data_IF_335328609258
#
_entry.id   IF_335328609258
#
_cell.length_a   1.000
_cell.length_b   1.000
_cell.length_c   1.000
_cell.angle_alpha   90.00
_cell.angle_beta   90.00
_cell.angle_gamma   90.00
#
_symmetry.space_group_name_H-M   'P 1'
#
loop_
_entity.id
_entity.type
_entity.pdbx_description
1 polymer ?
#
# COMPACT_ATOMS: atom_id res chain seq x y z
N UNK A 1 2.12 7.18 10.55
CA UNK A 1 3.54 6.64 10.00
C UNK A 1 4.04 5.83 10.88
N UNK A 2 4.17 4.27 10.43
CA UNK A 2 5.04 3.60 11.34
C UNK A 2 6.22 3.71 10.67
N UNK A 3 7.24 4.10 11.27
CA UNK A 3 8.85 3.65 10.58
C UNK A 3 9.07 2.18 10.97
N UNK A 4 9.01 1.56 10.30
CA UNK A 4 9.80 0.10 10.32
C UNK A 4 11.65 0.48 9.41
N UNK A 5 12.57 0.01 10.38
CA UNK A 5 14.12 -0.22 10.32
C UNK A 5 15.10 -1.13 9.94
N UNK A 6 14.58 -2.23 8.73
CA UNK A 6 15.31 -3.25 8.44
C UNK A 6 16.96 -2.89 8.21
N UNK A 7 17.57 -4.16 8.91
CA UNK A 7 18.81 -4.56 8.24
C UNK A 7 19.02 -5.50 7.69
N UNK A 8 19.02 -5.75 6.35
CA UNK A 8 19.05 -7.13 5.86
C UNK A 8 20.73 -7.35 5.85
N UNK A 9 21.47 -8.71 6.12
CA UNK A 9 22.59 -9.21 6.01
C UNK A 9 22.53 -10.01 5.00
N UNK A 10 23.47 -9.86 4.07
CA UNK A 10 23.52 -11.19 3.02
C UNK A 10 25.22 -11.71 3.65
N UNK A 11 25.03 -12.58 3.11
CA UNK A 11 26.06 -14.15 3.37
C UNK A 11 27.43 -14.03 2.20
N UNK A 12 28.22 -13.81 2.87
CA UNK A 12 29.71 -13.26 1.89
C UNK A 12 29.72 -14.51 1.01
N UNK A 13 30.63 -13.63 -0.18
CA UNK A 13 31.65 -14.38 -1.19
C UNK A 13 32.09 -13.28 -1.97
N UNK A 14 33.35 -12.56 -2.18
CA UNK A 14 34.37 -12.03 -2.91
C UNK A 14 34.01 -10.49 -3.29
N UNK A 15 33.99 -9.75 -3.00
CA UNK A 15 34.54 -8.25 -2.89
C UNK A 15 34.52 -7.49 -4.20
N UNK A 16 33.09 -7.31 -4.05
CA UNK A 16 32.76 -5.31 -4.12
C UNK A 16 32.13 -5.30 -2.56
N UNK A 17 32.79 -3.74 -2.00
CA UNK A 17 32.19 -3.51 -1.24
C UNK A 17 30.53 -3.35 -1.33
N UNK A 18 29.90 -3.92 -0.81
CA UNK A 18 28.28 -4.91 -1.18
C UNK A 18 28.17 -3.85 0.53
N UNK A 19 27.87 -2.50 0.20
CA UNK A 19 27.13 -1.34 0.75
C UNK A 19 25.75 -1.87 1.51
N UNK A 20 25.79 -2.21 3.21
CA UNK A 20 24.53 -2.33 3.36
C UNK A 20 23.73 -1.49 3.05
N UNK A 21 22.11 -1.80 2.48
CA UNK A 21 21.28 -0.90 2.07
C UNK A 21 20.25 -0.91 3.49
N UNK A 22 20.56 0.01 4.04
CA UNK A 22 18.87 0.92 4.98
C UNK A 22 18.32 1.51 4.12
N UNK A 23 17.17 1.11 3.83
CA UNK A 23 15.57 1.12 3.19
C UNK A 23 14.47 1.44 4.96
N UNK A 24 13.96 2.63 4.30
CA UNK A 24 12.81 3.41 4.82
C UNK A 24 11.29 3.05 4.90
N UNK A 25 11.17 2.36 5.03
CA UNK A 25 9.44 2.29 4.21
C UNK A 25 8.48 3.23 5.02
N UNK A 26 8.09 4.06 4.19
CA UNK A 26 6.51 4.98 4.99
C UNK A 26 5.55 4.47 4.72
N UNK A 27 4.30 4.01 5.69
CA UNK A 27 3.61 3.39 5.06
C UNK A 27 2.20 3.48 5.73
N UNK A 28 0.72 3.82 5.00
CA UNK A 28 -0.32 3.79 5.00
C UNK A 28 -1.64 2.71 4.63
N UNK A 29 -2.22 2.88 5.42
CA UNK A 29 -3.51 2.13 4.72
C UNK A 29 -4.69 2.26 5.38
N UNK A 30 -6.03 1.92 5.01
CA UNK A 30 -7.21 1.85 5.63
C UNK A 30 -7.35 3.69 5.37
N UNK A 31 -6.99 4.70 4.91
CA UNK A 31 -6.93 5.82 4.86
C UNK A 31 -8.88 6.63 4.61
N UNK A 32 -9.28 5.48 4.01
CA UNK A 32 -10.98 5.62 4.07
C UNK A 32 -11.87 6.80 3.55
N UNK A 33 -10.72 7.72 3.02
CA UNK A 33 -11.19 9.15 3.00
C UNK A 33 -11.21 10.21 3.95
N UNK A 34 -10.70 9.95 5.08
CA UNK A 34 -9.92 10.82 6.08
C UNK A 34 -8.96 11.95 5.65
N UNK A 35 -9.52 12.46 4.41
CA UNK A 35 -8.81 13.83 3.59
C UNK A 35 -8.26 14.94 5.33
N UNK A 36 -9.42 15.51 5.87
CA UNK A 36 -9.16 16.33 7.07
C UNK A 36 -8.74 15.56 8.32
N UNK A 37 -8.39 16.34 9.45
CA UNK A 37 -8.04 15.59 10.61
C UNK A 37 -9.20 15.03 11.36
N UNK A 38 -9.13 13.87 12.04
CA UNK A 38 -10.28 13.38 12.49
C UNK A 38 -10.21 13.67 14.01
N UNK A 39 -11.21 13.42 15.36
CA UNK A 39 -10.81 13.00 16.44
C UNK A 39 -10.29 11.42 16.67
N UNK A 40 -9.82 10.77 18.19
CA UNK A 40 -8.67 9.51 18.16
C UNK A 40 -10.15 8.50 17.47
N UNK A 41 -11.27 8.71 17.71
CA UNK A 41 -12.17 7.46 16.93
C UNK A 41 -12.05 7.43 15.83
N UNK A 42 -11.61 8.36 14.79
CA UNK A 42 -11.88 8.54 13.57
C UNK A 42 -12.87 9.16 13.36
N UNK A 43 -14.00 10.38 14.12
CA UNK A 43 -14.73 11.11 13.35
C UNK A 43 -14.26 12.51 13.27
N UNK A 44 -15.27 13.25 13.39
CA UNK A 44 -15.08 14.70 12.63
C UNK A 44 -14.14 15.37 14.17
N UNK A 45 -13.61 16.66 13.91
CA UNK A 45 -12.44 16.76 14.72
C UNK A 45 -13.54 18.40 14.64
N UNK A 46 -13.53 19.01 15.79
CA UNK A 46 -14.18 19.88 16.41
C UNK A 46 -13.06 20.90 16.67
N UNK A 47 -13.26 22.22 16.15
CA UNK A 47 -12.21 23.72 17.14
C UNK A 47 -12.04 23.82 18.56
N UNK A 48 -12.94 22.75 19.48
CA UNK A 48 -13.38 22.55 20.88
C UNK A 48 -12.37 21.55 21.07
N UNK A 49 -11.73 20.87 20.34
CA UNK A 49 -11.03 19.64 20.09
C UNK A 49 -9.89 19.93 19.89
N UNK A 50 -9.07 21.17 19.16
CA UNK A 50 -8.06 21.50 18.87
C UNK A 50 -6.54 21.20 19.20
N UNK A 51 -6.62 20.25 20.63
CA UNK A 51 -5.10 19.79 21.18
C UNK A 51 -5.30 17.94 21.05
N UNK A 52 -6.81 17.33 19.76
CA UNK A 52 -7.03 16.63 20.04
C UNK A 52 -7.15 15.69 18.73
N UNK A 53 -6.86 16.40 18.18
CA UNK A 53 -7.02 15.82 16.35
C UNK A 53 -6.09 14.92 15.84
N UNK A 54 -6.11 13.93 15.11
CA UNK A 54 -5.24 13.48 14.38
C UNK A 54 -5.62 13.01 13.75
N UNK A 55 -4.09 12.71 12.45
CA UNK A 55 -4.20 11.99 10.96
C UNK A 55 -4.26 13.49 10.22
N UNK A 56 -5.38 13.20 9.07
CA UNK A 56 -5.50 14.14 7.83
C UNK A 56 -4.00 14.20 6.87
N UNK A 57 -4.20 14.32 5.81
CA UNK A 57 -3.63 14.04 4.43
C UNK A 57 -2.32 15.07 4.85
N UNK A 58 -2.54 16.24 5.20
CA UNK A 58 -1.77 17.18 5.31
C UNK A 58 -1.05 16.95 5.96
N UNK A 59 -0.83 16.30 7.26
CA UNK A 59 -0.21 16.11 8.33
C UNK A 59 0.40 14.80 8.15
N UNK A 60 0.28 13.98 7.29
CA UNK A 60 0.69 12.67 6.70
C UNK A 60 2.07 13.41 5.94
N UNK A 61 1.80 13.92 4.78
CA UNK A 61 2.51 14.59 3.84
C UNK A 61 3.85 15.75 4.26
N UNK A 62 3.09 16.46 5.55
CA UNK A 62 3.78 17.17 6.25
C UNK A 62 5.34 16.04 6.79
N UNK A 63 5.21 15.04 7.87
CA UNK A 63 5.72 14.04 8.23
C UNK A 63 6.21 12.95 7.23
N UNK A 64 5.83 13.32 6.29
CA UNK A 64 6.40 12.37 4.91
C UNK A 64 7.90 13.08 4.37
N UNK A 65 7.59 14.08 4.11
CA UNK A 65 8.48 15.29 3.46
C UNK A 65 9.62 15.62 4.70
N UNK A 66 9.76 15.79 6.18
CA UNK A 66 10.30 15.72 6.94
C UNK A 66 11.23 14.49 6.97
N UNK A 67 10.49 13.42 7.01
CA UNK A 67 11.22 11.47 6.82
C UNK A 67 12.30 11.91 5.49
N UNK A 68 11.94 12.33 4.54
CA UNK A 68 12.78 11.93 2.93
C UNK A 68 13.49 13.22 3.11
N UNK A 69 13.92 14.28 4.16
CA UNK A 69 14.88 15.30 4.11
C UNK A 69 15.98 14.70 5.27
N UNK A 70 15.11 13.72 5.92
CA UNK A 70 16.96 13.36 7.31
C UNK A 70 17.06 11.97 6.42
N UNK A 71 16.22 11.02 6.05
CA UNK A 71 16.57 9.43 5.46
C UNK A 71 16.88 9.52 4.04
N UNK A 72 17.89 8.77 4.12
CA UNK A 72 18.63 8.84 2.10
C UNK A 72 17.69 7.98 1.23
N UNK A 73 17.10 6.89 1.80
CA UNK A 73 16.60 5.82 1.07
C UNK A 73 14.81 5.92 1.60
N UNK A 74 14.02 6.20 1.13
CA UNK A 74 12.37 6.07 1.68
C UNK A 74 11.79 5.68 0.60
N UNK A 75 10.97 4.33 0.90
CA UNK A 75 9.57 4.64 -0.27
C UNK A 75 8.61 4.81 0.60
N UNK A 76 7.60 5.58 0.19
CA UNK A 76 6.03 5.49 0.78
C UNK A 76 5.05 5.09 0.05
N UNK A 77 4.55 4.29 0.74
CA UNK A 77 3.52 3.25 0.26
C UNK A 77 1.84 3.64 0.78
N UNK A 78 1.01 2.81 0.00
CA UNK A 78 -0.22 2.45 0.25
C UNK A 78 -0.70 0.88 0.34
N UNK A 79 -0.99 0.56 1.32
CA UNK A 79 -2.27 -0.74 1.47
C UNK A 79 -3.58 -0.70 1.10
N UNK A 80 -4.34 -0.36 0.22
CA UNK A 80 -5.21 -0.13 -0.47
C UNK A 80 -6.28 0.56 0.18
N UNK A 81 -7.55 0.79 0.24
CA UNK A 81 -8.72 1.38 0.46
C UNK A 81 -8.38 3.12 0.92
N UNK A 82 -7.77 3.82 0.26
CA UNK A 82 -8.15 5.21 0.03
C UNK A 82 -9.68 5.63 -0.07
N UNK A 83 -10.30 4.62 -0.73
CA UNK A 83 -11.97 5.32 -1.08
C UNK A 83 -12.70 4.75 0.05
N UNK A 84 -13.86 5.35 0.13
CA UNK A 84 -15.31 5.17 1.04
C UNK A 84 -14.68 6.07 2.32
N UNK A 85 -15.86 5.92 3.04
CA UNK A 85 -15.95 6.51 4.66
C UNK A 85 -16.24 8.25 5.16
N UNK A 86 -15.80 8.86 4.48
CA UNK A 86 -16.42 9.71 4.49
C UNK A 86 -17.05 10.60 3.38
N UNK A 87 -18.07 12.15 3.99
CA UNK A 87 -18.78 12.53 2.87
C UNK A 87 -17.89 12.86 1.69
N UNK A 88 -16.43 13.11 1.61
CA UNK A 88 -15.94 13.27 0.57
C UNK A 88 -15.69 12.31 -0.53
N UNK A 89 -15.72 10.85 -0.13
CA UNK A 89 -15.90 10.23 -1.54
C UNK A 89 -17.50 9.84 -1.58
N UNK A 90 -18.62 10.24 -0.68
CA UNK A 90 -20.00 9.90 -1.38
C UNK A 90 -20.26 11.08 -2.00
N UNK A 91 -19.64 12.61 -2.57
CA UNK A 91 -20.12 13.23 -2.56
C UNK A 91 -19.17 14.09 -3.80
N UNK A 92 -17.75 13.67 -3.85
CA UNK A 92 -16.79 13.75 -4.89
C UNK A 92 -16.18 12.42 -5.79
N UNK A 93 -16.28 10.84 -5.21
CA UNK A 93 -15.73 9.84 -5.63
C UNK A 93 -14.52 9.85 -5.73
N UNK A 94 -13.88 9.22 -6.73
CA UNK A 94 -12.92 8.92 -7.05
C UNK A 94 -12.08 10.26 -7.45
N UNK A 95 -12.84 11.32 -8.03
CA UNK A 95 -12.40 12.83 -8.33
C UNK A 95 -11.28 13.56 -6.96
N UNK A 96 -11.79 13.56 -6.22
CA UNK A 96 -11.19 14.08 -5.41
C UNK A 96 -10.43 13.22 -4.15
N UNK A 97 -10.41 12.30 -4.43
CA UNK A 97 -9.19 10.88 -3.95
C UNK A 97 -7.81 10.87 -4.80
N UNK A 98 -7.90 10.60 -6.15
CA UNK A 98 -7.30 10.46 -7.02
C UNK A 98 -6.16 12.14 -7.06
N UNK A 99 -6.96 12.89 -6.95
CA UNK A 99 -6.14 14.35 -7.19
C UNK A 99 -5.38 14.41 -5.58
N UNK A 100 -6.11 14.15 -4.33
CA UNK A 100 -5.10 14.25 -3.14
C UNK A 100 -4.33 13.20 -3.21
N UNK A 101 -4.37 12.02 -3.92
CA UNK A 101 -3.44 10.84 -3.67
C UNK A 101 -2.31 11.03 -4.64
N UNK A 102 -2.62 11.72 -5.89
CA UNK A 102 -1.09 12.35 -6.89
C UNK A 102 -0.07 13.54 -6.37
N UNK A 103 -1.01 13.81 -5.36
CA UNK A 103 -0.26 15.34 -4.80
C UNK A 103 0.60 14.71 -3.67
N UNK A 104 -0.05 13.61 -2.86
CA UNK A 104 0.59 12.96 -1.47
C UNK A 104 2.47 12.28 -1.75
N UNK A 105 2.84 12.30 -2.93
CA UNK A 105 3.63 11.32 -3.65
C UNK A 105 4.04 10.54 -2.97
N UNK A 106 3.24 9.54 -3.02
CA UNK A 106 3.32 8.26 -3.19
C UNK A 106 4.29 7.61 -3.85
N UNK A 107 5.17 6.12 -3.80
CA UNK A 107 6.09 5.31 -4.90
C UNK A 107 5.11 4.20 -5.25
N UNK A 108 4.45 3.75 -4.55
CA UNK A 108 3.79 2.52 -4.70
C UNK A 108 2.63 2.42 -3.95
N UNK A 109 1.41 2.16 -4.29
CA UNK A 109 0.11 1.08 -3.96
C UNK A 109 -0.16 -0.04 -4.76
N UNK A 110 -1.48 -0.61 -3.42
CA UNK A 110 -2.06 -1.61 -3.77
C UNK A 110 -3.14 -1.04 -3.64
N UNK A 111 -4.04 -1.97 -4.68
CA UNK A 111 -5.75 -1.55 -4.57
C UNK A 111 -6.36 -2.34 -3.66
N UNK A 112 -7.20 -1.76 -2.57
CA UNK A 112 -7.75 -2.82 -1.51
C UNK A 112 -9.08 -2.79 -2.30
N UNK A 113 -10.18 -3.25 -1.46
CA UNK A 113 -11.45 -4.12 -2.28
C UNK A 113 -12.37 -2.30 -2.16
N UNK A 114 -12.39 -1.31 -1.47
CA UNK A 114 -13.52 -0.17 -1.55
C UNK A 114 -13.01 0.53 -3.01
N UNK A 115 -11.64 0.28 -3.64
CA UNK A 115 -11.62 1.12 -4.68
C UNK A 115 -12.69 0.23 -6.44
N UNK A 116 -13.39 -0.52 -5.81
CA UNK A 116 -13.74 -0.89 -6.20
C UNK A 116 -15.46 -0.93 -6.45
N UNK A 117 -15.56 -0.18 -5.54
CA UNK A 117 -16.99 0.37 -4.59
C UNK A 117 -18.30 0.83 -5.53
N UNK A 118 -18.05 1.48 -6.59
CA UNK A 118 -18.64 2.36 -7.55
C UNK A 118 -17.88 1.69 -9.17
N UNK A 119 -17.37 0.85 -9.34
CA UNK A 119 -17.30 -0.17 -10.61
C UNK A 119 -15.93 0.66 -11.37
N UNK A 120 -16.13 -0.13 -12.41
CA UNK A 120 -14.97 0.06 -13.52
C UNK A 120 -14.90 1.59 -13.54
N UNK A 121 -15.75 2.38 -13.81
CA UNK A 121 -16.23 3.48 -14.58
C UNK A 121 -15.54 4.50 -14.05
N UNK A 122 -15.59 4.36 -12.51
CA UNK A 122 -14.93 4.83 -11.35
C UNK A 122 -13.91 4.55 -10.87
N UNK A 123 -13.24 3.24 -11.24
CA UNK A 123 -11.94 3.18 -10.91
C UNK A 123 -10.89 3.20 -11.90
N UNK A 124 -11.31 3.52 -13.08
CA UNK A 124 -10.61 4.47 -14.41
C UNK A 124 -9.69 4.88 -14.46
N UNK A 125 -10.53 5.97 -14.45
CA UNK A 125 -10.02 7.49 -13.73
C UNK A 125 -8.90 7.79 -13.10
N UNK A 126 -9.14 7.04 -12.34
CA UNK A 126 -8.57 7.29 -10.68
C UNK A 126 -7.15 6.36 -11.15
N UNK A 127 -6.86 5.32 -11.77
CA UNK A 127 -5.74 4.41 -12.48
C UNK A 127 -5.19 5.09 -13.33
N UNK A 128 -5.75 5.71 -14.19
CA UNK A 128 -4.84 6.97 -14.88
C UNK A 128 -4.93 8.19 -14.26
N UNK A 129 -5.31 8.77 -13.00
CA UNK A 129 -4.30 9.94 -12.21
C UNK A 129 -3.24 8.91 -11.87
N UNK A 130 -3.44 7.84 -11.17
CA UNK A 130 -2.15 7.63 -10.46
C UNK A 130 -1.00 7.41 -11.51
N UNK A 131 -1.16 6.95 -12.76
CA UNK A 131 0.28 6.54 -13.50
C UNK A 131 0.33 8.42 -14.28
N UNK A 132 -0.50 9.21 -14.88
CA UNK A 132 -0.06 10.70 -15.02
C UNK A 132 0.66 11.11 -13.61
N UNK A 133 0.58 10.64 -12.55
CA UNK A 133 1.18 11.13 -11.30
C UNK A 133 2.12 10.49 -10.86
N UNK A 134 2.90 9.35 -11.73
CA UNK A 134 4.28 8.89 -11.39
C UNK A 134 4.02 7.40 -10.30
N UNK A 135 2.72 7.86 -9.60
CA UNK A 135 2.26 6.77 -8.92
C UNK A 135 2.49 5.59 -9.22
N UNK A 136 3.03 4.14 -8.75
CA UNK A 136 2.89 2.98 -9.49
C UNK A 136 1.44 1.79 -8.61
N UNK A 137 1.04 1.62 -9.18
CA UNK A 137 -0.40 0.83 -8.62
C UNK A 137 -0.07 -0.67 -9.31
N UNK A 138 0.30 -1.89 -8.02
CA UNK A 138 0.84 -2.89 -8.06
C UNK A 138 -0.12 -3.95 -8.09
N UNK A 139 -0.14 -4.90 -8.96
CA UNK A 139 -1.66 -5.71 -8.49
C UNK A 139 -1.20 -7.25 -9.78
N UNK A 140 -0.65 -8.16 -8.59
CA UNK A 140 -0.37 -9.91 -9.35
C UNK A 140 -1.39 -10.43 -9.51
N UNK A 141 -2.76 -10.00 -8.93
CA UNK A 141 -3.59 -10.93 -8.84
C UNK A 141 -5.25 -10.57 -9.37
N UNK A 142 -5.07 -9.67 -9.82
CA UNK A 142 -6.23 -8.76 -10.41
C UNK A 142 -5.88 -8.81 -12.24
N UNK A 143 -7.32 -9.58 -12.59
CA UNK A 143 -7.29 -9.16 -14.08
C UNK A 143 -8.18 -7.94 -15.05
N UNK A 144 -8.09 -7.42 -15.71
CA UNK A 144 -8.48 -6.53 -16.34
C UNK A 144 -9.03 -6.83 -17.86
N UNK A 145 -8.32 -7.70 -18.01
CA UNK A 145 -8.53 -7.90 -19.74
C UNK A 145 -10.03 -8.28 -20.15
N UNK A 146 -10.75 -8.22 -20.04
CA UNK A 146 -12.33 -9.33 -20.12
C UNK A 146 -12.94 -7.83 -19.62
N UNK A 147 -12.90 -6.68 -19.39
CA UNK A 147 -13.61 -5.34 -18.81
C UNK A 147 -12.93 -4.27 -20.00
N UNK A 148 -13.97 -3.85 -20.61
CA UNK A 148 -13.94 -3.41 -21.54
C UNK A 148 -13.34 -1.72 -20.75
N UNK A 149 -14.03 -1.43 -19.71
CA UNK A 149 -13.46 -0.04 -19.18
C UNK A 149 -12.04 -0.15 -18.91
N UNK A 150 -11.48 -0.96 -18.09
CA UNK A 150 -10.62 -1.58 -17.26
C UNK A 150 -9.45 -1.76 -18.24
N UNK A 151 -9.55 -2.96 -19.28
CA UNK A 151 -8.78 -3.50 -20.18
C UNK A 151 -7.42 -2.39 -20.48
N UNK A 152 -7.08 -1.21 -20.63
CA UNK A 152 -6.22 -0.16 -21.25
C UNK A 152 -5.64 0.14 -19.78
N UNK A 153 -6.13 -0.38 -18.43
CA UNK A 153 -5.50 0.33 -17.23
C UNK A 153 -4.73 -1.14 -16.42
N UNK A 154 -4.13 -1.79 -17.01
CA UNK A 154 -3.57 -3.15 -16.50
C UNK A 154 -2.97 -2.55 -15.54
N UNK A 155 -2.72 -3.50 -14.37
CA UNK A 155 -2.16 -2.91 -13.13
C UNK A 155 -0.55 -3.71 -13.70
N UNK A 156 0.08 -2.90 -13.00
CA UNK A 156 1.47 -3.64 -12.95
C UNK A 156 1.64 -4.62 -11.60
N UNK A 157 1.91 -5.66 -12.47
CA UNK A 157 2.50 -7.31 -11.56
C UNK A 157 3.27 -7.06 -10.43
N UNK A 158 4.53 -6.39 -11.06
CA UNK A 158 5.83 -6.43 -9.96
C UNK A 158 6.71 -4.82 -10.61
N UNK A 159 7.22 -4.29 -9.98
CA UNK A 159 7.84 -3.61 -10.36
C UNK A 159 9.34 -3.33 -9.73
N UNK A 160 10.50 -3.02 -10.63
CA UNK A 160 11.33 -3.07 -10.02
C UNK A 160 12.73 -1.15 -9.84
N UNK A 161 13.13 -1.54 -8.17
CA UNK A 161 13.85 -0.18 -8.20
C UNK A 161 15.11 -0.57 -7.28
N UNK A 162 15.94 0.55 -8.50
CA UNK A 162 17.41 0.49 -7.84
C UNK A 162 17.52 1.19 -6.85
N UNK A 163 17.77 0.98 -5.39
CA UNK A 163 19.02 2.28 -4.51
C UNK A 163 19.92 1.63 -4.23
N UNK A 164 20.86 2.39 -3.82
CA UNK A 164 22.23 2.30 -3.78
C UNK A 164 22.69 0.75 -4.29
N UNK A 165 22.31 0.90 -5.64
CA UNK A 165 22.54 -0.28 -6.75
C UNK A 165 22.09 -1.78 -6.37
N UNK A 166 21.17 -1.60 -5.76
CA UNK A 166 20.46 -3.36 -4.86
C UNK A 166 19.50 -2.56 -5.74
N UNK A 167 18.77 -4.26 -6.32
CA UNK A 167 17.33 -4.01 -7.12
C UNK A 167 16.67 -4.43 -6.03
N UNK A 168 15.47 -3.61 -5.70
CA UNK A 168 14.35 -4.02 -4.83
C UNK A 168 12.95 -4.23 -5.84
N UNK A 169 12.42 -5.74 -5.82
CA UNK A 169 11.29 -5.66 -6.21
C UNK A 169 10.19 -6.07 -5.39
N UNK A 170 9.17 -4.68 -5.97
CA UNK A 170 7.60 -4.52 -5.25
C UNK A 170 6.73 -5.09 -5.84
N UNK A 171 5.76 -6.10 -5.56
CA UNK A 171 4.30 -6.49 -5.83
C UNK A 171 3.21 -6.27 -5.53
N UNK A 172 1.91 -6.66 -5.52
CA UNK A 172 1.23 -6.14 -4.92
C UNK A 172 -0.28 -7.42 -4.95
N UNK A 173 -1.30 -7.26 -4.38
CA UNK A 173 -2.65 -7.89 -4.75
C UNK A 173 -3.17 -7.63 -3.23
N UNK A 174 -4.46 -7.70 -3.43
CA UNK A 174 -6.08 -7.98 -3.12
C UNK A 174 -6.49 -8.68 -2.88
N UNK A 175 -7.34 -8.96 -1.63
CA UNK A 175 -8.13 -10.04 -1.52
C UNK A 175 -9.04 -10.54 -2.22
N UNK A 176 -9.17 -11.31 -2.78
CA UNK A 176 -9.96 -12.28 -3.44
C UNK A 176 -11.31 -12.16 -3.47
N UNK A 177 -12.16 -11.58 -2.43
CA UNK A 177 -13.11 -11.51 -1.60
C UNK A 177 -14.01 -9.97 -2.14
N UNK A 178 -12.53 -9.57 -2.84
CA UNK A 178 -13.11 -7.97 -3.19
C UNK A 178 -14.31 -8.18 -4.18
N UNK A 179 -14.39 -9.57 -5.07
CA UNK A 179 -15.43 -9.63 -6.22
C UNK A 179 -16.93 -9.81 -5.14
N UNK A 180 -16.83 -10.13 -4.10
CA UNK A 180 -18.49 -10.34 -3.19
C UNK A 180 -18.27 -9.24 -2.66
N UNK A 181 -16.99 -8.27 -2.17
CA UNK A 181 -17.24 -7.44 -0.85
C UNK A 181 -17.36 -6.09 -1.00
N UNK A 182 -17.62 -5.91 -2.43
CA UNK A 182 -17.41 -4.83 -3.75
C UNK A 182 -18.36 -4.79 -4.85
N UNK A 183 -17.97 -4.37 -6.02
CA UNK A 183 -18.57 -3.97 -7.09
C UNK A 183 -17.82 -3.62 -8.19
N UNK A 184 -16.77 -4.98 -8.16
CA UNK A 184 -15.95 -4.92 -9.73
C UNK A 184 -16.20 -5.16 -10.90
N UNK A 185 -17.43 -6.00 -10.88
CA UNK A 185 -18.61 -6.37 -12.13
C UNK A 185 -17.88 -7.85 -12.70
N UNK A 186 -18.34 -8.10 -13.64
CA UNK A 186 -17.98 -9.80 -14.08
C UNK A 186 -17.05 -9.90 -14.70
N UNK A 187 -16.14 -9.08 -15.08
CA UNK A 187 -15.26 -9.15 -16.17
C UNK A 187 -14.20 -8.95 -15.17
N UNK A 188 -13.91 -8.47 -14.05
CA UNK A 188 -12.45 -7.89 -13.53
C UNK A 188 -12.47 -9.56 -12.74
N UNK A 189 -11.34 -9.96 -13.03
CA UNK A 189 -10.71 -11.25 -11.75
C UNK A 189 -10.00 -11.00 -10.66
N UNK A 190 -9.89 -11.57 -9.84
CA UNK A 190 -9.46 -11.86 -8.85
C UNK A 190 -8.61 -13.38 -8.68
N UNK A 191 -7.50 -13.49 -8.87
CA UNK A 191 -7.11 -14.77 -8.38
C UNK A 191 -6.52 -14.59 -6.93
N UNK A 192 -5.91 -15.86 -6.96
CA UNK A 192 -5.43 -16.44 -5.29
C UNK A 192 -4.01 -15.50 -4.64
N UNK A 193 -4.02 -14.70 -3.95
CA UNK A 193 -3.03 -13.82 -3.86
C UNK A 193 -1.47 -14.62 -3.77
N UNK A 194 -1.60 -15.69 -2.69
CA UNK A 194 -0.36 -16.73 -2.56
C UNK A 194 0.02 -17.22 -4.31
N UNK A 195 -0.74 -17.79 -4.81
CA UNK A 195 -0.39 -18.36 -6.26
C UNK A 195 0.43 -17.34 -7.31
N UNK A 196 -0.45 -16.21 -7.11
CA UNK A 196 -0.23 -15.17 -7.71
C UNK A 196 1.52 -14.45 -7.42
N UNK A 197 1.75 -14.73 -6.35
CA UNK A 197 2.67 -13.77 -5.70
C UNK A 197 4.11 -14.98 -5.82
N UNK A 198 3.40 -16.29 -5.50
CA UNK A 198 5.13 -17.67 -6.05
C UNK A 198 5.17 -17.15 -7.82
N UNK A 199 4.19 -16.64 -8.35
CA UNK A 199 4.61 -16.88 -9.98
C UNK A 199 5.20 -15.90 -10.02
N UNK A 200 5.30 -14.91 -9.74
CA UNK A 200 5.78 -13.51 -9.63
C UNK A 200 7.47 -12.89 -9.17
N UNK A 201 7.18 -13.49 -7.74
CA UNK A 201 8.60 -13.55 -7.29
C UNK A 201 9.69 -14.32 -8.40
N UNK A 202 9.25 -15.24 -8.74
CA UNK A 202 10.00 -16.07 -9.70
C UNK A 202 10.60 -15.40 -10.88
N UNK A 203 9.68 -14.61 -11.45
CA UNK A 203 9.77 -13.52 -12.52
C UNK A 203 11.39 -12.29 -11.93
N UNK A 204 11.06 -12.26 -10.80
CA UNK A 204 11.59 -11.17 -9.97
C UNK A 204 13.14 -11.34 -9.76
N UNK A 205 13.08 -13.05 -9.54
CA UNK A 205 14.63 -13.43 -8.88
C UNK A 205 15.11 -13.73 -9.60
N UNK A 206 14.73 -14.09 -11.11
CA UNK A 206 15.35 -14.28 -12.00
C UNK A 206 16.24 -12.94 -12.93
N UNK A 207 15.36 -12.17 -12.81
CA UNK A 207 15.71 -10.95 -13.30
C UNK A 207 16.68 -10.46 -12.18
N UNK A 208 17.49 -10.97 -11.71
CA UNK A 208 18.48 -10.47 -10.16
C UNK A 208 17.81 -9.58 -9.16
N UNK A 209 16.20 -9.48 -9.06
CA UNK A 209 16.11 -8.91 -7.67
C UNK A 209 15.96 -9.91 -6.75
N UNK A 210 16.56 -9.63 -5.54
CA UNK A 210 17.08 -10.25 -4.21
C UNK A 210 16.31 -9.65 -3.19
N UNK A 211 15.43 -8.52 -3.19
CA UNK A 211 14.76 -7.90 -2.40
C UNK A 211 13.57 -7.73 -2.21
N UNK A 212 12.47 -8.54 -2.02
CA UNK A 212 11.17 -8.17 -2.35
C UNK A 212 9.72 -7.75 -1.02
N UNK A 213 9.54 -6.59 -1.51
CA UNK A 213 8.43 -6.01 -0.83
C UNK A 213 7.07 -6.32 -1.22
N UNK A 214 6.51 -6.86 -0.47
CA UNK A 214 4.69 -7.32 -1.10
C UNK A 214 4.07 -6.09 -0.59
N UNK A 215 2.58 -5.84 -1.22
CA UNK A 215 2.17 -4.19 -0.77
C UNK A 215 0.45 -5.57 -0.76
N UNK A 216 0.12 -5.53 0.32
CA UNK A 216 -1.20 -6.05 -0.14
C UNK A 216 -2.43 -5.47 0.80
N UNK A 217 -3.18 -5.58 0.36
CA UNK A 217 -4.80 -5.77 1.02
C UNK A 217 -5.44 -6.79 1.40
N UNK A 218 -5.21 -7.88 2.11
CA UNK A 218 -5.33 -8.94 2.18
C UNK A 218 -5.87 -9.29 3.81
N UNK A 219 -5.69 -8.80 4.72
CA UNK A 219 -5.67 -8.55 6.15
C UNK A 219 -4.94 -9.43 7.02
N UNK A 220 -4.28 -8.75 8.19
CA UNK A 220 -3.23 -9.37 9.05
C UNK A 220 -3.28 -10.54 9.08
N UNK A 221 -4.38 -11.54 9.39
CA UNK A 221 -3.87 -13.22 9.72
C UNK A 221 -3.70 -13.67 8.10
N UNK A 222 -4.16 -13.43 6.80
CA UNK A 222 -3.74 -14.07 5.59
C UNK A 222 -2.73 -13.25 5.05
N UNK A 223 -2.23 -12.42 5.59
CA UNK A 223 -0.92 -11.75 5.49
C UNK A 223 0.54 -12.91 5.86
N UNK A 224 -0.07 -13.06 7.29
CA UNK A 224 0.87 -14.34 7.49
C UNK A 224 1.41 -15.27 7.00
N UNK A 225 -0.23 -15.54 6.67
CA UNK A 225 -0.27 -16.71 5.83
C UNK A 225 0.60 -16.93 4.56
N UNK A 226 0.54 -15.44 3.93
CA UNK A 226 1.12 -15.38 2.25
C UNK A 226 2.80 -15.29 2.87
N UNK A 227 3.20 -14.17 3.55
CA UNK A 227 4.85 -14.71 4.39
C UNK A 227 5.58 -16.06 4.36
N UNK A 228 4.45 -16.51 5.41
CA UNK A 228 4.94 -18.34 5.06
C UNK A 228 4.77 -18.87 3.91
N UNK A 229 4.02 -18.87 2.94
CA UNK A 229 4.21 -19.21 1.93
C UNK A 229 4.71 -19.05 0.68
N UNK A 230 5.20 -17.73 0.80
CA UNK A 230 5.86 -16.89 0.32
C UNK A 230 7.19 -16.34 0.51
N UNK A 231 8.52 -17.27 1.11
CA UNK A 231 9.28 -16.76 2.03
C UNK A 231 10.24 -15.74 0.74
N UNK A 232 10.08 -15.74 -0.56
CA UNK A 232 11.02 -14.99 -0.84
C UNK A 232 10.56 -13.36 -0.51
N UNK A 233 9.83 -13.24 -0.16
CA UNK A 233 9.12 -12.00 0.37
C UNK A 233 9.72 -11.21 1.39
N UNK A 234 10.79 -10.79 2.05
CA UNK A 234 11.38 -9.78 2.92
C UNK A 234 10.68 -8.91 3.70
N UNK A 235 9.84 -8.25 3.15
CA UNK A 235 8.57 -7.49 3.44
C UNK A 235 7.86 -7.62 3.09
N UNK A 236 6.39 -7.18 4.05
CA UNK A 236 4.66 -7.40 3.55
C UNK A 236 4.23 -6.32 4.56
N UNK A 237 3.89 -4.87 3.65
CA UNK A 237 2.88 -3.56 3.80
C UNK A 237 1.32 -4.10 3.78
N UNK A 238 0.96 -3.97 4.54
CA UNK A 238 -0.46 -4.91 4.70
C UNK A 238 -1.77 -3.82 4.68
N UNK A 239 -2.89 -4.22 4.68
CA UNK A 239 -4.02 -3.20 4.73
C UNK A 239 -5.06 -4.32 5.29
N UNK A 240 -6.02 -4.00 5.00
CA UNK A 240 -7.84 -4.61 5.13
C UNK A 240 -8.32 -4.63 6.85
N UNK A 241 -7.53 -5.16 7.49
CA UNK A 241 -8.08 -5.39 8.96
C UNK A 241 -7.85 -4.05 9.98
N UNK A 242 -7.39 -2.67 9.48
CA UNK A 242 -7.16 -2.06 10.64
C UNK A 242 -6.29 -2.18 11.81
N UNK A 243 -5.24 -3.32 11.31
CA UNK A 243 -4.87 -4.18 12.64
C UNK A 243 -3.86 -2.71 13.27
N UNK A 244 -3.66 -2.96 14.43
CA UNK A 244 -2.19 -1.39 15.05
C UNK A 244 -1.53 -2.79 15.58
N UNK A 245 -0.21 -2.74 14.93
CA UNK A 245 1.20 -3.27 15.30
C UNK A 245 2.03 -2.12 16.40
N UNK A 246 2.58 -2.20 17.31
CA UNK A 246 3.40 -1.43 18.45
C UNK A 246 3.91 -2.00 19.11
N UNK A 247 5.38 -1.28 19.24
CA UNK A 247 6.57 -2.06 19.49
C UNK A 247 6.95 -1.24 20.86
N UNK A 248 6.85 -1.26 22.16
CA UNK A 248 6.63 -0.53 23.48
C UNK A 248 5.44 -0.64 24.33
N UNK A 249 5.02 0.03 25.31
CA UNK A 249 4.41 0.16 25.94
C UNK A 249 3.67 1.58 26.11
N UNK A 250 3.85 2.83 25.44
CA UNK A 250 3.48 3.97 25.29
C UNK A 250 2.73 4.03 24.29
N UNK A 251 1.51 3.23 24.07
CA UNK A 251 0.45 2.99 23.16
C UNK A 251 -1.32 3.80 23.53
N UNK A 252 -1.68 4.40 23.14
CA UNK A 252 -2.84 4.85 23.55
C UNK A 252 -3.95 3.68 23.88
N UNK A 253 -4.34 3.39 25.21
CA UNK A 253 -5.53 2.81 25.96
C UNK A 253 -6.40 2.36 25.22
N UNK A 254 -6.32 3.03 24.11
CA UNK A 254 -7.92 2.74 23.58
C UNK A 254 -7.68 1.49 22.11
N UNK A 255 -5.97 1.39 21.99
CA UNK A 255 -5.69 0.67 20.80
C UNK A 255 -4.99 -0.70 21.77
N UNK A 256 -5.57 -1.72 20.98
CA UNK A 256 -4.68 -2.93 21.24
C UNK A 256 -3.56 -3.37 20.48
N UNK A 257 -2.56 -3.96 20.56
CA UNK A 257 -1.58 -4.41 19.49
C UNK A 257 -1.91 -5.65 19.65
N UNK A 258 -1.72 -6.13 18.50
CA UNK A 258 -1.86 -7.83 17.48
C UNK A 258 -0.78 -8.11 16.93
N UNK A 259 0.48 -7.37 17.44
CA UNK A 259 2.12 -7.76 17.27
C UNK A 259 2.46 -7.97 18.06
N UNK A 260 4.29 -8.25 17.66
CA UNK A 260 5.05 -8.43 19.10
C UNK A 260 5.87 -6.89 19.84
#
# INVERSE_FOLDING_TARGET
VIVLVLILYGAQHCAASDKNLTLTILHTNDIHSHLEESNKFGGRCFPEDNSSCYGGVARIVAKVKEIRGDEKNVLFMNGGDFFQGTPYYTLLKQSVISEVMSNMGYDFVCLGNHEFDDGPENLAPFLKRMKESNVTVVGTNTDFSDDTVLKDYNLVKSAVRTIDGKKIGILGAVIPDTQFTSNPGPNVKFSGEIESFQKEVVNLTNSGVNIIIAITHSGFKREIEIVQKVPQIDVLVGGHTNTFLYTGTDYPKENKPEGP
#
